data_IF_060302921436
#
_entry.id   IF_060302921436
#
_cell.length_a   1.000
_cell.length_b   1.000
_cell.length_c   1.000
_cell.angle_alpha   90.00
_cell.angle_beta   90.00
_cell.angle_gamma   90.00
#
_symmetry.space_group_name_H-M   'P 1'
#
loop_
_entity.id
_entity.type
_entity.pdbx_description
1 polymer ?
#
# COMPACT_ATOMS: atom_id res chain seq x y z
N UNK A 1 20.66 -4.82 37.87
CA UNK A 1 19.52 -4.08 37.92
C UNK A 1 19.85 -2.64 37.55
N UNK A 2 19.60 -2.29 36.34
CA UNK A 2 19.72 -0.93 35.98
C UNK A 2 18.54 -0.55 34.65
N UNK A 3 17.83 0.23 34.80
CA UNK A 3 16.37 0.34 34.46
C UNK A 3 17.02 1.15 33.34
N UNK A 4 17.57 0.53 31.72
CA UNK A 4 17.36 1.33 30.32
C UNK A 4 15.85 1.89 29.76
N UNK A 5 15.45 3.08 30.78
CA UNK A 5 13.80 3.74 29.38
C UNK A 5 14.02 4.31 28.81
N UNK A 6 13.64 2.93 27.54
CA UNK A 6 13.42 3.62 26.26
C UNK A 6 12.44 4.36 26.21
N UNK A 7 12.91 5.66 26.16
CA UNK A 7 11.73 6.53 25.84
C UNK A 7 11.95 6.74 24.15
N UNK A 8 11.01 6.33 23.79
CA UNK A 8 10.08 7.01 22.23
C UNK A 8 10.43 7.85 21.96
N UNK A 9 10.39 8.53 20.65
CA UNK A 9 10.48 10.13 20.69
C UNK A 9 9.10 10.36 20.92
N UNK A 10 8.68 11.49 21.36
CA UNK A 10 6.69 12.03 21.50
C UNK A 10 6.96 11.94 20.13
N UNK A 11 5.69 11.95 19.52
CA UNK A 11 4.84 11.88 18.58
C UNK A 11 4.97 13.63 18.31
N UNK A 12 5.93 14.31 17.71
CA UNK A 12 5.65 15.26 17.16
C UNK A 12 4.50 15.99 16.60
N UNK A 13 3.47 16.72 17.26
CA UNK A 13 2.57 16.65 17.09
C UNK A 13 2.39 18.17 15.26
N UNK A 14 1.84 17.64 14.46
CA UNK A 14 1.49 18.65 13.62
C UNK A 14 0.52 19.51 14.02
N UNK A 15 0.75 20.80 14.27
CA UNK A 15 0.07 21.64 14.44
C UNK A 15 -1.31 21.74 13.93
N UNK A 16 -2.35 21.08 15.13
CA UNK A 16 -3.71 20.87 14.83
C UNK A 16 -4.30 22.62 15.04
N UNK A 17 -5.13 22.17 14.26
CA UNK A 17 -6.62 23.23 13.52
C UNK A 17 -6.08 24.79 13.46
N UNK A 18 -6.49 25.39 12.32
CA UNK A 18 -7.35 25.79 11.20
C UNK A 18 -8.90 26.01 11.87
N UNK A 19 -9.19 26.74 12.80
CA UNK A 19 -11.03 26.26 12.86
C UNK A 19 -11.63 26.54 11.30
N UNK A 20 -12.39 25.77 11.18
CA UNK A 20 -13.02 25.93 10.04
C UNK A 20 -13.78 27.14 9.60
N UNK A 21 -14.27 28.16 10.72
CA UNK A 21 -14.89 29.03 10.70
C UNK A 21 -14.11 30.53 9.51
N UNK A 22 -12.92 30.12 8.83
CA UNK A 22 -12.09 30.97 7.86
C UNK A 22 -11.59 30.35 6.48
N UNK A 23 -12.10 28.83 6.41
CA UNK A 23 -11.98 28.39 5.39
C UNK A 23 -13.09 28.30 4.24
N UNK A 24 -14.23 28.34 4.70
CA UNK A 24 -15.52 28.20 4.77
C UNK A 24 -17.04 29.07 4.24
N UNK A 25 -16.31 30.01 3.15
CA UNK A 25 -17.77 30.84 2.27
C UNK A 25 -17.95 30.21 1.17
N UNK A 26 -18.66 29.64 0.69
CA UNK A 26 -19.01 29.51 -0.28
C UNK A 26 -19.13 29.84 -1.57
N UNK A 27 -17.32 29.46 -2.33
CA UNK A 27 -17.19 30.04 -3.42
C UNK A 27 -16.29 28.72 -4.48
N UNK A 28 -16.30 28.63 -5.82
CA UNK A 28 -15.11 27.67 -6.50
C UNK A 28 -14.08 27.94 -6.36
N UNK A 29 -13.51 27.47 -5.19
CA UNK A 29 -11.86 27.96 -4.87
C UNK A 29 -11.23 26.48 -5.10
N UNK A 30 -11.66 25.77 -5.46
CA UNK A 30 -10.40 24.22 -5.92
C UNK A 30 -11.03 23.99 -7.19
N UNK A 31 -9.69 24.06 -7.64
CA UNK A 31 -9.92 22.68 -9.15
C UNK A 31 -9.92 21.30 -8.79
N UNK A 32 -9.58 20.82 -7.56
CA UNK A 32 -9.78 19.51 -7.66
C UNK A 32 -9.59 19.07 -6.57
N UNK A 33 -10.75 18.53 -5.31
CA UNK A 33 -10.57 17.96 -4.10
C UNK A 33 -10.42 16.24 -3.97
N UNK A 34 -9.16 16.08 -3.35
CA UNK A 34 -8.69 14.56 -3.15
C UNK A 34 -9.43 13.94 -1.81
N UNK A 35 -10.09 13.00 -1.42
CA UNK A 35 -11.13 12.49 -0.48
C UNK A 35 -10.39 11.39 -0.20
N UNK A 36 -9.92 10.84 1.02
CA UNK A 36 -9.01 9.98 1.97
C UNK A 36 -7.02 10.38 1.40
N UNK A 37 -6.31 10.84 2.34
CA UNK A 37 -5.23 10.76 2.28
C UNK A 37 -3.76 9.44 2.42
N UNK A 38 -4.53 8.84 2.05
CA UNK A 38 -4.01 7.30 2.36
C UNK A 38 -2.39 7.25 1.38
N UNK A 39 -2.03 6.21 0.60
CA UNK A 39 -0.89 6.13 -0.59
C UNK A 39 -1.24 6.41 -1.83
N UNK A 40 -2.48 6.49 -1.94
CA UNK A 40 -2.74 7.32 -3.46
C UNK A 40 -3.12 8.75 -3.41
N UNK A 41 -3.75 9.17 -2.29
CA UNK A 41 -4.57 10.13 -1.81
C UNK A 41 -3.43 10.98 -1.89
N UNK A 42 -2.43 11.07 -1.02
CA UNK A 42 -1.46 11.88 -0.67
C UNK A 42 -0.09 11.98 -1.91
N UNK A 43 -0.40 11.06 -2.75
CA UNK A 43 0.89 11.26 -3.73
C UNK A 43 0.27 12.36 -4.94
N UNK A 44 -1.67 12.12 -4.93
CA UNK A 44 -2.24 12.34 -5.81
C UNK A 44 -2.23 14.37 -5.36
N UNK A 45 -2.87 14.43 -4.32
CA UNK A 45 -2.22 15.79 -3.28
C UNK A 45 -1.58 16.43 -3.83
N UNK A 46 0.12 16.20 -3.82
CA UNK A 46 0.93 16.06 -4.38
C UNK A 46 1.37 16.53 -5.41
N UNK A 47 0.68 15.61 -6.34
CA UNK A 47 1.34 15.62 -8.05
C UNK A 47 0.44 17.13 -8.25
N UNK A 48 -1.03 16.69 -8.07
CA UNK A 48 -1.93 18.13 -8.55
C UNK A 48 -0.85 19.90 -7.77
N UNK A 49 -0.51 19.57 -6.31
CA UNK A 49 -0.22 20.83 -6.32
C UNK A 49 1.00 21.25 -6.97
N UNK A 50 1.71 20.24 -7.19
CA UNK A 50 3.01 20.82 -8.15
C UNK A 50 2.82 20.99 -9.03
N UNK A 51 1.87 20.40 -10.11
CA UNK A 51 1.39 20.97 -11.33
C UNK A 51 0.61 22.20 -10.72
N UNK A 52 0.72 23.00 -9.76
CA UNK A 52 -0.09 24.75 -9.61
C UNK A 52 -1.66 24.32 -9.54
N UNK A 53 -2.00 23.51 -9.16
CA UNK A 53 -3.67 23.12 -9.20
C UNK A 53 -4.58 23.25 -7.85
N UNK A 54 -5.43 24.43 -7.90
CA UNK A 54 -6.29 24.66 -6.59
C UNK A 54 -6.58 23.33 -5.73
N UNK A 55 -5.74 23.20 -5.08
CA UNK A 55 -6.44 21.25 -4.49
C UNK A 55 -6.55 21.00 -3.03
N UNK A 56 -7.48 20.65 -2.77
CA UNK A 56 -8.16 20.49 -1.43
C UNK A 56 -8.13 19.10 -1.27
N UNK A 57 -7.27 18.84 0.03
CA UNK A 57 -6.84 17.19 0.11
C UNK A 57 -8.14 17.06 1.90
N UNK A 58 -9.19 16.04 1.18
CA UNK A 58 -9.66 16.12 2.75
C UNK A 58 -9.56 14.02 3.61
N UNK A 59 -9.18 14.73 4.80
CA UNK A 59 -9.21 13.17 4.97
C UNK A 59 -9.93 13.12 6.88
N UNK A 60 -10.82 11.80 7.23
CA UNK A 60 -11.18 11.78 7.99
C UNK A 60 -10.81 11.15 9.44
N UNK A 61 -9.56 11.09 9.76
CA UNK A 61 -8.77 10.95 10.39
C UNK A 61 -7.56 12.04 10.27
N UNK A 62 -6.41 11.25 10.35
CA UNK A 62 -4.77 12.34 9.87
C UNK A 62 -3.99 11.16 9.09
N UNK A 63 -3.12 11.87 8.26
CA UNK A 63 -1.96 11.61 7.21
C UNK A 63 -1.12 10.58 7.85
N UNK A 64 -1.61 9.04 7.58
CA UNK A 64 -0.29 7.89 8.41
C UNK A 64 -1.00 7.86 9.42
N UNK A 65 -2.33 7.42 9.33
CA UNK A 65 -2.65 6.79 10.64
C UNK A 65 -3.22 4.94 10.41
N UNK A 66 -3.45 4.73 11.41
CA UNK A 66 -3.43 3.05 11.72
C UNK A 66 -4.82 2.71 11.56
N UNK A 67 -5.94 3.34 10.91
CA UNK A 67 -7.41 2.99 10.61
C UNK A 67 -7.70 2.11 9.28
N UNK A 68 -6.68 2.57 8.01
CA UNK A 68 -7.05 2.42 6.98
C UNK A 68 -5.85 0.99 6.27
N UNK A 69 -5.35 0.79 5.34
CA UNK A 69 -4.77 0.09 5.03
C UNK A 69 -2.97 0.29 4.50
N UNK A 70 -2.84 2.16 4.93
CA UNK A 70 -1.46 2.48 4.94
C UNK A 70 -1.01 3.06 5.44
N UNK A 71 -0.30 1.45 6.64
CA UNK A 71 0.06 2.01 8.13
C UNK A 71 1.06 0.26 8.39
N UNK A 72 1.29 0.26 9.27
CA UNK A 72 2.20 -0.96 9.65
C UNK A 72 3.60 -1.22 9.39
N UNK A 73 4.32 0.04 9.51
CA UNK A 73 5.63 0.42 9.42
C UNK A 73 6.55 -0.15 8.07
N UNK A 74 6.20 -1.06 7.32
CA UNK A 74 7.21 -1.63 6.18
C UNK A 74 5.66 -2.09 5.44
N UNK A 75 6.59 -1.40 4.10
CA UNK A 75 5.55 -2.25 2.83
C UNK A 75 6.84 -2.82 1.64
N UNK A 76 6.61 -4.11 0.83
CA UNK A 76 7.24 -4.20 -0.14
C UNK A 76 7.25 -3.76 -1.16
N UNK A 77 8.39 -3.54 -2.12
CA UNK A 77 8.48 -3.30 -3.26
C UNK A 77 9.48 -4.16 -3.84
N UNK A 78 8.89 -4.28 -4.99
CA UNK A 78 9.23 -5.92 -5.94
C UNK A 78 9.30 -5.61 -7.48
N UNK A 79 9.94 -5.50 -8.71
CA UNK A 79 9.59 -5.81 -9.97
C UNK A 79 9.15 -7.01 -10.25
N UNK A 80 10.07 -8.05 -9.91
CA UNK A 80 9.57 -9.01 -10.55
C UNK A 80 7.93 -9.73 -10.18
N UNK A 81 6.99 -9.38 -10.71
CA UNK A 81 5.68 -8.88 -10.41
C UNK A 81 4.63 -10.24 -10.84
N UNK A 82 4.14 -11.65 -10.05
CA UNK A 82 3.55 -12.32 -10.44
C UNK A 82 1.77 -11.77 -10.76
N UNK A 83 1.49 -11.01 -10.29
CA UNK A 83 0.31 -10.66 -10.62
C UNK A 83 0.34 -9.97 -11.83
N UNK A 84 0.44 -9.56 -12.82
CA UNK A 84 0.18 -9.43 -14.34
C UNK A 84 1.60 -8.39 -14.41
N UNK A 85 2.01 -9.18 -15.57
CA UNK A 85 3.76 -8.20 -16.33
C UNK A 85 3.33 -7.28 -16.64
N UNK A 86 1.98 -6.49 -17.11
CA UNK A 86 1.80 -5.29 -17.05
C UNK A 86 2.22 -4.04 -16.20
N UNK A 87 1.77 -4.83 -14.57
CA UNK A 87 2.47 -3.81 -14.02
C UNK A 87 4.00 -3.39 -13.73
N UNK A 88 4.89 -4.29 -14.58
CA UNK A 88 6.12 -3.70 -14.67
C UNK A 88 6.58 -2.68 -14.95
N UNK A 89 5.94 -1.98 -15.78
CA UNK A 89 6.53 -0.57 -16.15
C UNK A 89 5.89 0.58 -15.10
N UNK A 90 4.71 0.76 -14.68
CA UNK A 90 4.03 1.16 -13.50
C UNK A 90 5.17 1.19 -12.25
N UNK A 91 6.12 -0.31 -12.16
CA UNK A 91 6.37 -0.58 -10.60
C UNK A 91 8.05 0.34 -10.92
N UNK A 92 8.74 -0.16 -12.68
CA UNK A 92 10.19 0.49 -12.33
C UNK A 92 10.12 1.81 -12.29
N UNK A 93 9.21 2.80 -13.12
CA UNK A 93 8.48 4.20 -12.86
C UNK A 93 8.57 4.39 -10.95
N UNK A 94 7.66 3.61 -10.81
CA UNK A 94 7.01 4.11 -9.05
C UNK A 94 8.45 4.19 -8.50
N UNK A 95 9.22 2.59 -8.42
CA UNK A 95 10.71 2.58 -7.75
C UNK A 95 11.66 3.96 -8.02
N UNK A 96 11.72 4.50 -9.23
CA UNK A 96 12.49 5.49 -9.53
C UNK A 96 12.09 6.75 -8.66
N UNK A 97 10.60 6.83 -8.26
CA UNK A 97 10.26 8.05 -8.34
C UNK A 97 10.22 8.16 -6.49
N UNK A 98 10.25 6.73 -5.85
CA UNK A 98 10.70 6.77 -4.50
C UNK A 98 11.92 6.84 -4.12
N UNK A 99 13.11 6.70 -5.52
CA UNK A 99 14.28 6.96 -4.92
C UNK A 99 14.71 8.47 -5.03
N UNK A 100 13.76 8.86 -6.03
CA UNK A 100 14.00 10.55 -6.06
C UNK A 100 13.45 11.22 -4.95
N UNK A 101 11.98 11.18 -4.30
CA UNK A 101 11.75 11.55 -3.31
C UNK A 101 13.02 11.39 -1.93
N UNK A 102 13.32 10.18 -1.59
CA UNK A 102 14.35 9.89 -0.52
C UNK A 102 15.66 10.86 -1.00
N UNK A 103 15.76 11.87 -2.33
CA UNK A 103 16.87 12.31 -2.58
C UNK A 103 16.70 13.79 -1.73
N UNK A 104 15.60 13.76 -1.12
CA UNK A 104 14.87 14.94 -1.01
C UNK A 104 14.71 15.77 1.01
N UNK A 105 15.33 14.27 1.75
CA UNK A 105 14.99 14.31 2.56
C UNK A 105 16.22 13.71 3.48
N UNK A 106 16.64 13.95 4.62
CA UNK A 106 17.38 13.05 5.34
C UNK A 106 16.81 11.22 6.26
N UNK A 107 15.34 11.83 5.89
CA UNK A 107 14.71 10.14 6.76
C UNK A 107 14.08 9.34 5.44
N UNK A 108 14.87 8.52 5.29
CA UNK A 108 14.11 7.68 4.36
C UNK A 108 13.03 6.84 4.35
N UNK A 109 12.44 6.85 3.16
CA UNK A 109 10.81 6.22 2.88
C UNK A 109 11.32 4.87 2.23
N UNK A 110 11.91 4.87 1.76
CA UNK A 110 12.59 3.80 0.68
C UNK A 110 14.03 3.10 1.21
N UNK A 111 13.82 1.79 1.32
CA UNK A 111 15.60 1.09 1.86
C UNK A 111 15.25 -0.10 0.96
N UNK A 112 16.70 -0.29 -0.10
CA UNK A 112 16.93 -1.42 -0.82
C UNK A 112 17.44 -2.53 -0.21
N UNK A 113 16.81 -3.38 -0.02
CA UNK A 113 17.03 -4.69 0.60
C UNK A 113 17.54 -5.44 -0.39
N UNK A 114 17.11 -5.62 -1.02
CA UNK A 114 16.72 -6.54 -2.66
C UNK A 114 15.03 -6.97 -2.21
N UNK A 115 14.51 -8.13 -2.40
CA UNK A 115 13.35 -9.30 -3.02
C UNK A 115 13.86 -10.43 -3.01
N UNK A 116 13.24 -11.19 -2.08
CA UNK A 116 13.55 -12.83 -2.60
C UNK A 116 12.04 -13.58 -2.38
N UNK A 117 11.63 -14.30 -3.65
CA UNK A 117 10.45 -14.71 -4.17
C UNK A 117 11.06 -16.27 -3.96
N UNK A 118 10.44 -17.17 -3.03
CA UNK A 118 10.37 -18.95 -2.42
C UNK A 118 9.32 -19.62 -2.78
N UNK A 119 9.22 -20.75 -3.62
CA UNK A 119 8.61 -21.28 -3.82
C UNK A 119 8.67 -22.75 -3.70
N UNK A 120 7.20 -23.51 -3.85
CA UNK A 120 7.45 -25.16 -3.44
C UNK A 120 7.40 -25.27 -5.22
N UNK A 121 7.92 -26.50 -5.64
CA UNK A 121 7.85 -27.63 -7.35
C UNK A 121 6.52 -26.79 -7.76
N UNK A 122 6.73 -26.01 -8.34
CA UNK A 122 5.36 -25.68 -9.37
C UNK A 122 4.38 -24.60 -9.05
N UNK A 123 4.92 -23.94 -8.08
CA UNK A 123 4.22 -22.29 -7.67
C UNK A 123 4.20 -21.89 -8.35
N UNK A 124 2.35 -21.06 -8.62
CA UNK A 124 2.75 -20.09 -9.76
C UNK A 124 3.34 -19.40 -9.77
N UNK A 125 2.91 -18.36 -8.29
CA UNK A 125 4.12 -17.29 -8.00
C UNK A 125 5.24 -17.33 -8.41
N UNK A 126 5.90 -18.31 -8.18
CA UNK A 126 7.59 -17.99 -8.99
C UNK A 126 7.45 -18.24 -10.17
N UNK A 127 6.57 -18.84 -11.45
CA UNK A 127 6.64 -19.05 -12.58
C UNK A 127 6.33 -17.81 -13.17
N UNK A 128 5.19 -17.21 -12.73
CA UNK A 128 4.66 -15.87 -13.15
C UNK A 128 5.81 -15.01 -13.05
N UNK A 129 6.35 -14.58 -12.16
CA UNK A 129 7.64 -13.52 -11.46
C UNK A 129 8.31 -13.97 -12.37
N UNK A 130 8.80 -14.80 -12.62
CA UNK A 130 10.14 -14.93 -13.44
C UNK A 130 9.92 -14.77 -15.01
N UNK A 131 8.51 -15.19 -15.71
CA UNK A 131 7.89 -14.61 -16.84
C UNK A 131 8.10 -13.62 -17.23
N UNK A 132 7.54 -12.55 -16.20
CA UNK A 132 7.34 -11.38 -16.17
C UNK A 132 9.00 -10.86 -15.94
N UNK A 133 9.45 -10.99 -15.47
CA UNK A 133 11.15 -10.62 -15.25
C UNK A 133 11.70 -10.86 -16.66
N UNK A 134 11.59 -12.01 -16.99
CA UNK A 134 12.26 -12.26 -18.57
C UNK A 134 11.63 -11.62 -19.51
N UNK A 135 10.65 -10.96 -20.06
CA UNK A 135 9.76 -10.37 -20.65
C UNK A 135 10.29 -8.83 -20.31
N UNK A 136 10.23 -9.01 -19.60
CA UNK A 136 11.09 -6.82 -19.11
C UNK A 136 12.12 -6.49 -18.68
N UNK A 137 13.00 -7.95 -19.02
CA UNK A 137 14.67 -8.01 -19.16
C UNK A 137 15.09 -7.76 -17.33
N UNK A 138 14.27 -7.72 -16.60
CA UNK A 138 14.86 -7.81 -14.73
C UNK A 138 16.22 -8.12 -14.82
N UNK A 139 16.58 -7.86 -13.98
CA UNK A 139 17.57 -8.30 -13.14
C UNK A 139 17.29 -9.32 -12.00
N UNK A 140 17.41 -10.70 -12.40
CA UNK A 140 16.95 -11.34 -11.16
C UNK A 140 18.59 -12.88 -11.13
N UNK A 141 18.59 -13.33 -9.95
CA UNK A 141 19.29 -14.05 -9.54
C UNK A 141 18.36 -15.51 -9.13
N UNK A 142 18.18 -16.39 -10.38
CA UNK A 142 17.30 -18.00 -9.93
C UNK A 142 18.29 -18.56 -9.07
N UNK A 143 17.55 -18.78 -7.93
CA UNK A 143 18.31 -19.89 -6.94
C UNK A 143 17.37 -21.31 -6.44
N UNK A 144 18.43 -22.28 -6.14
CA UNK A 144 18.15 -23.89 -5.80
C UNK A 144 17.56 -22.95 -4.27
N UNK A 145 17.26 -24.61 -3.86
CA UNK A 145 17.04 -24.33 -1.99
C UNK A 145 18.65 -24.65 -1.57
N UNK A 146 19.70 -24.97 -2.10
CA UNK A 146 20.71 -24.75 -1.30
C UNK A 146 21.75 -23.42 -1.13
N UNK A 147 21.25 -22.59 -2.53
CA UNK A 147 21.99 -21.52 -2.68
C UNK A 147 20.95 -20.77 -1.62
N UNK A 148 19.77 -20.64 -1.56
CA UNK A 148 18.53 -19.90 -0.98
C UNK A 148 19.49 -20.25 1.04
N UNK A 149 19.43 -21.35 1.14
CA UNK A 149 19.97 -21.31 3.02
C UNK A 149 21.12 -21.01 2.97
N UNK A 150 22.20 -20.72 1.67
CA UNK A 150 23.39 -20.31 2.18
C UNK A 150 23.35 -18.28 2.11
N UNK A 151 22.72 -18.60 1.25
CA UNK A 151 22.58 -17.23 0.88
C UNK A 151 21.72 -15.94 1.73
N UNK A 152 21.00 -16.68 2.44
CA UNK A 152 20.09 -16.03 3.15
C UNK A 152 19.42 -17.31 4.29
N UNK A 153 19.95 -17.62 5.29
CA UNK A 153 20.38 -18.57 6.18
C UNK A 153 19.05 -18.12 7.17
N UNK A 154 18.55 -17.16 7.32
CA UNK A 154 17.09 -16.99 8.18
C UNK A 154 16.02 -18.03 7.38
N UNK A 155 16.04 -18.80 6.12
CA UNK A 155 15.41 -19.38 5.34
C UNK A 155 16.05 -21.22 5.65
N UNK A 156 14.87 -22.13 6.24
CA UNK A 156 15.09 -23.45 6.18
C UNK A 156 14.46 -24.44 5.11
N UNK A 157 13.96 -24.25 4.06
CA UNK A 157 13.32 -24.96 2.71
C UNK A 157 13.75 -26.01 2.61
N UNK A 158 13.03 -26.99 2.17
CA UNK A 158 12.82 -27.87 1.36
C UNK A 158 13.60 -28.25 0.47
N UNK A 159 14.89 -29.37 0.00
CA UNK A 159 15.61 -29.38 -1.09
C UNK A 159 14.71 -29.05 -2.38
N UNK A 160 13.69 -29.53 -2.82
CA UNK A 160 12.95 -29.14 -3.92
C UNK A 160 12.66 -27.72 -4.20
N UNK A 161 12.82 -26.93 -3.04
CA UNK A 161 12.20 -25.58 -3.74
C UNK A 161 13.27 -24.82 -4.21
N UNK A 162 12.86 -23.75 -4.88
CA UNK A 162 13.23 -22.85 -5.62
C UNK A 162 12.73 -21.62 -5.29
N UNK A 163 13.55 -20.26 -5.96
CA UNK A 163 13.32 -19.02 -5.56
C UNK A 163 14.03 -18.01 -6.69
N UNK A 164 14.05 -16.67 -6.03
CA UNK A 164 14.78 -15.78 -7.35
C UNK A 164 14.99 -14.58 -6.46
N UNK A 165 16.17 -14.09 -6.50
CA UNK A 165 16.24 -13.05 -6.19
C UNK A 165 16.78 -11.66 -6.85
N UNK A 166 15.99 -10.39 -6.40
CA UNK A 166 15.88 -9.42 -7.12
C UNK A 166 16.22 -8.25 -6.36
N UNK A 167 17.82 -7.90 -6.83
CA UNK A 167 18.39 -6.59 -6.36
C UNK A 167 17.83 -5.52 -5.94
N UNK A 168 16.82 -4.85 -7.13
CA UNK A 168 16.16 -4.00 -6.79
C UNK A 168 14.96 -3.51 -6.04
N UNK A 169 14.38 -4.62 -4.97
CA UNK A 169 13.34 -4.82 -4.39
C UNK A 169 13.55 -4.24 -2.58
N UNK A 170 13.19 -4.12 -2.27
CA UNK A 170 13.12 -3.38 -0.68
C UNK A 170 11.73 -3.38 -0.19
N UNK A 171 12.39 -2.23 0.76
CA UNK A 171 10.57 -2.00 1.97
C UNK A 171 10.28 -0.25 1.79
N UNK A 172 9.77 -0.13 1.87
CA UNK A 172 8.79 0.86 1.87
C UNK A 172 8.40 1.65 3.06
N UNK A 173 8.58 2.74 4.05
CA UNK A 173 7.90 3.00 5.13
C UNK A 173 7.13 3.62 4.86
N UNK A 174 5.02 3.80 5.27
CA UNK A 174 4.37 3.55 4.64
C UNK A 174 3.89 5.17 5.32
N UNK A 175 4.40 5.43 6.50
CA UNK A 175 3.30 6.37 7.28
C UNK A 175 4.27 7.33 7.06
N UNK A 176 5.41 7.45 6.55
CA UNK A 176 6.86 8.54 6.63
C UNK A 176 6.60 8.55 5.16
N UNK A 177 6.08 8.06 4.29
CA UNK A 177 5.73 8.29 3.19
C UNK A 177 4.49 9.12 2.96
N UNK A 178 3.09 8.60 3.49
CA UNK A 178 2.35 9.50 3.12
C UNK A 178 2.53 10.66 3.79
N UNK A 179 2.79 11.39 5.25
CA UNK A 179 3.05 12.12 5.57
C UNK A 179 3.99 13.10 4.51
N UNK A 180 4.93 12.35 3.78
CA UNK A 180 6.02 13.63 3.18
C UNK A 180 5.52 13.64 2.03
N UNK A 181 4.50 12.77 1.59
CA UNK A 181 3.60 13.65 0.12
C UNK A 181 2.71 14.47 0.86
N UNK A 182 2.24 14.44 1.98
CA UNK A 182 1.56 15.84 2.56
C UNK A 182 1.81 17.11 2.75
N UNK A 183 3.13 17.46 3.41
CA UNK A 183 3.89 18.33 3.85
C UNK A 183 4.80 18.66 2.89
N UNK A 184 4.98 18.16 1.12
CA UNK A 184 5.25 18.54 0.01
C UNK A 184 4.59 19.25 -0.79
N UNK A 185 2.86 18.29 -0.80
CA UNK A 185 1.79 19.09 -1.16
C UNK A 185 1.40 20.18 -0.41
N UNK A 186 1.14 20.60 0.60
CA UNK A 186 1.16 21.70 1.58
C UNK A 186 2.24 22.86 1.19
N UNK A 187 3.53 22.55 1.04
CA UNK A 187 4.23 23.34 0.58
C UNK A 187 4.23 24.22 -0.62
N UNK A 188 3.77 23.44 -1.50
CA UNK A 188 3.31 24.11 -2.63
C UNK A 188 1.79 24.40 -2.80
N UNK A 189 1.17 24.51 -1.80
CA UNK A 189 0.49 25.87 -1.81
C UNK A 189 -1.03 24.55 -1.59
N UNK A 190 -1.38 23.38 -1.55
CA UNK A 190 -2.35 22.55 -1.40
C UNK A 190 -2.68 22.58 -0.16
N UNK A 191 -4.31 22.79 -0.01
CA UNK A 191 -4.67 22.43 1.44
C UNK A 191 -5.39 21.41 1.78
N UNK A 192 -4.81 20.91 3.25
CA UNK A 192 -5.61 19.47 4.02
C UNK A 192 -6.45 20.35 5.39
N UNK A 193 -7.85 19.41 4.75
CA UNK A 193 -8.47 19.01 6.45
C UNK A 193 -8.37 17.94 6.60
N UNK A 194 -8.30 18.37 8.17
CA UNK A 194 -8.13 16.64 8.49
C UNK A 194 -9.48 16.26 9.97
N UNK A 195 -9.19 15.24 9.98
CA UNK A 195 -10.44 14.89 11.04
C UNK A 195 -12.28 14.88 10.83
N UNK A 196 -12.25 14.98 9.37
CA UNK A 196 -13.66 15.47 8.73
C UNK A 196 -13.96 14.14 7.54
N UNK A 197 -15.23 13.62 7.90
CA UNK A 197 -15.71 12.93 6.68
C UNK A 197 -16.32 13.93 6.01
N UNK A 198 -16.38 13.27 4.67
CA UNK A 198 -17.05 13.68 3.37
C UNK A 198 -17.79 12.66 3.33
N UNK A 199 -19.21 13.11 3.66
CA UNK A 199 -21.02 12.34 3.46
C UNK A 199 -21.41 11.91 2.41
N UNK A 200 -21.32 13.22 1.30
CA UNK A 200 -21.87 13.01 -0.27
C UNK A 200 -21.19 13.35 -1.02
N UNK A 201 -20.87 12.85 -2.31
CA UNK A 201 -20.59 13.46 -3.42
C UNK A 201 -21.81 13.91 -4.48
N UNK A 202 -21.93 15.16 -5.04
CA UNK A 202 -23.45 15.03 -6.11
C UNK A 202 -22.96 15.82 -7.18
N UNK A 203 -23.10 15.60 -8.21
CA UNK A 203 -23.03 16.04 -9.51
C UNK A 203 -23.68 17.37 -9.46
N UNK A 204 -23.37 18.74 -10.01
CA UNK A 204 -23.83 19.32 -10.32
C UNK A 204 -23.73 19.79 -11.69
N UNK A 205 -24.53 20.74 -12.84
CA UNK A 205 -24.31 21.28 -14.02
C UNK A 205 -22.76 21.46 -14.16
N UNK A 206 -22.38 22.28 -13.28
CA UNK A 206 -21.13 23.27 -14.06
C UNK A 206 -19.98 22.30 -12.67
N UNK A 207 -20.37 21.91 -11.60
CA UNK A 207 -19.07 21.53 -10.49
C UNK A 207 -19.52 20.10 -10.09
N UNK A 208 -18.92 19.86 -9.31
CA UNK A 208 -19.41 18.36 -7.95
C UNK A 208 -19.43 18.92 -6.84
N UNK A 209 -19.97 19.06 -5.75
CA UNK A 209 -20.55 19.66 -4.49
C UNK A 209 -20.20 18.42 -3.57
N UNK A 210 -19.60 18.52 -2.74
CA UNK A 210 -19.30 17.53 -1.50
C UNK A 210 -19.92 18.00 0.06
N UNK A 211 -20.67 17.36 0.39
CA UNK A 211 -21.10 17.56 1.81
C UNK A 211 -20.23 17.14 2.73
N UNK A 212 -20.02 18.08 3.54
CA UNK A 212 -18.80 17.42 4.62
C UNK A 212 -19.35 18.76 6.20
N UNK A 213 -19.83 17.19 7.47
CA UNK A 213 -20.14 18.03 8.42
C UNK A 213 -20.94 19.57 8.76
N UNK A 214 -22.19 19.58 7.70
CA UNK A 214 -22.82 20.57 7.55
C UNK A 214 -22.77 21.38 6.46
N UNK A 215 -21.66 21.59 6.10
CA UNK A 215 -20.91 22.44 4.50
C UNK A 215 -20.89 21.63 3.67
N UNK A 216 -21.24 22.76 2.64
CA UNK A 216 -20.42 22.52 1.37
C UNK A 216 -19.62 22.97 0.67
N UNK A 217 -18.88 22.09 -0.30
CA UNK A 217 -17.30 22.52 -1.23
C UNK A 217 -18.07 22.18 -2.49
N UNK A 218 -17.69 23.03 -3.10
CA UNK A 218 -17.96 23.16 -4.59
C UNK A 218 -16.44 23.05 -5.40
N UNK A 219 -16.17 22.23 -6.37
CA UNK A 219 -15.19 21.81 -6.74
C UNK A 219 -15.11 21.54 -8.73
N UNK A 220 -14.43 21.76 -9.59
CA UNK A 220 -14.34 21.46 -10.57
C UNK A 220 -14.24 19.51 -11.20
N UNK A 221 -13.38 18.81 -10.18
CA UNK A 221 -13.32 17.31 -10.26
C UNK A 221 -12.75 17.46 -8.46
N UNK A 222 -12.96 15.59 -8.72
CA UNK A 222 -13.27 14.82 -7.57
C UNK A 222 -12.18 13.53 -7.65
N UNK A 223 -11.28 13.37 -6.48
CA UNK A 223 -10.59 11.79 -6.97
C UNK A 223 -10.95 11.11 -5.59
N UNK A 224 -11.43 10.13 -5.27
CA UNK A 224 -11.89 9.19 -4.39
C UNK A 224 -10.90 8.06 -4.42
N UNK A 225 -9.86 8.50 -3.20
CA UNK A 225 -9.27 7.63 -2.50
C UNK A 225 -9.29 6.89 -1.41
N UNK A 226 -10.44 6.63 -0.70
CA UNK A 226 -10.75 6.54 0.63
C UNK A 226 -11.18 5.01 0.98
N UNK A 227 -9.82 4.42 0.32
CA UNK A 227 -9.62 3.15 0.80
C UNK A 227 -10.66 2.17 1.27
N UNK A 228 -11.06 1.39 2.42
CA UNK A 228 -12.22 0.58 2.19
C UNK A 228 -13.37 1.03 2.73
N UNK A 229 -13.53 2.43 2.81
CA UNK A 229 -14.80 3.81 2.90
C UNK A 229 -15.39 4.03 1.51
N UNK A 230 -14.81 3.50 0.11
CA UNK A 230 -15.06 3.74 -0.81
C UNK A 230 -16.56 3.41 -1.23
N UNK A 231 -16.79 2.20 -1.11
CA UNK A 231 -18.63 1.87 -1.09
C UNK A 231 -19.36 2.73 -0.79
N UNK A 232 -19.31 3.47 0.50
CA UNK A 232 -19.85 4.88 1.67
C UNK A 232 -20.57 5.41 0.65
N UNK A 233 -19.03 5.72 -0.11
CA UNK A 233 -18.83 7.85 -0.78
C UNK A 233 -19.60 7.24 -2.10
N UNK A 234 -19.53 6.15 -3.18
CA UNK A 234 -19.76 5.85 -4.25
C UNK A 234 -20.72 4.92 -4.40
N UNK A 235 -21.90 4.79 -4.15
CA UNK A 235 -23.00 3.58 -4.51
C UNK A 235 -23.06 2.56 -5.58
N UNK A 236 -23.11 4.03 -6.61
CA UNK A 236 -23.47 3.47 -7.84
C UNK A 236 -22.30 2.78 -8.66
N UNK A 237 -20.89 2.54 -8.09
CA UNK A 237 -19.84 1.70 -8.26
C UNK A 237 -20.03 -0.10 -8.57
N UNK A 238 -20.74 -0.22 -9.67
CA UNK A 238 -20.76 -1.70 -9.77
C UNK A 238 -19.88 -2.60 -10.08
N UNK A 239 -18.45 -2.42 -9.32
CA UNK A 239 -17.89 -3.62 -8.82
C UNK A 239 -17.99 -4.23 -7.64
N UNK A 240 -18.07 -5.08 -7.02
CA UNK A 240 -17.80 -5.76 -5.84
C UNK A 240 -16.42 -5.65 -5.77
N UNK A 241 -16.72 -4.61 -4.39
CA UNK A 241 -15.10 -4.62 -3.75
C UNK A 241 -15.64 -5.27 -2.14
N UNK A 242 -14.85 -6.04 -2.04
CA UNK A 242 -14.54 -7.23 -0.75
C UNK A 242 -13.44 -6.58 0.38
N UNK A 243 -13.86 -6.35 1.24
CA UNK A 243 -13.31 -5.86 2.45
C UNK A 243 -12.67 -6.75 3.22
N UNK A 244 -11.23 -6.75 3.57
CA UNK A 244 -10.86 -8.22 4.72
C UNK A 244 -9.92 -7.66 5.17
N UNK A 245 -10.38 -8.27 6.16
CA UNK A 245 -9.47 -8.43 7.83
C UNK A 245 -7.81 -9.22 7.68
N UNK A 246 -6.74 -8.34 7.73
CA UNK A 246 -5.41 -9.04 7.40
C UNK A 246 -4.66 -8.64 8.89
N UNK A 247 -3.90 -9.63 9.19
CA UNK A 247 -2.94 -9.54 10.75
C UNK A 247 -1.34 -9.41 9.97
N UNK A 248 -0.59 -9.07 10.50
CA UNK A 248 0.93 -9.09 10.58
C UNK A 248 1.30 -8.92 12.23
N UNK A 249 2.54 -9.85 12.31
CA UNK A 249 3.49 -9.90 13.65
C UNK A 249 4.52 -9.60 13.61
N UNK A 250 4.99 -8.99 14.49
CA UNK A 250 6.48 -8.91 15.02
C UNK A 250 6.92 -9.89 15.84
N UNK A 251 8.62 -10.43 15.33
CA UNK A 251 8.97 -11.18 15.95
C UNK A 251 10.30 -10.93 16.49
N UNK A 252 11.27 -11.33 17.50
CA UNK A 252 11.91 -11.56 18.00
C UNK A 252 12.48 -12.61 17.76
N UNK A 253 13.85 -12.55 16.94
CA UNK A 253 14.84 -13.35 16.43
C UNK A 253 14.81 -14.48 18.08
N UNK A 254 14.73 -15.81 17.95
CA UNK A 254 15.81 -16.50 19.11
C UNK A 254 16.66 -17.24 19.07
N UNK A 255 17.22 -17.24 17.68
CA UNK A 255 18.93 -17.45 17.45
C UNK A 255 19.29 -16.64 16.09
N UNK A 256 20.27 -16.71 16.38
CA UNK A 256 21.24 -15.68 15.12
C UNK A 256 20.49 -14.37 14.36
N UNK A 257 20.53 -13.63 15.18
CA UNK A 257 19.44 -12.00 15.04
C UNK A 257 20.01 -11.53 14.03
N UNK A 258 21.20 -11.40 13.49
CA UNK A 258 21.90 -10.56 12.68
C UNK A 258 21.75 -11.32 11.09
N UNK A 259 21.17 -12.36 11.37
CA UNK A 259 20.31 -13.35 9.78
C UNK A 259 18.95 -12.51 9.70
N UNK A 260 18.68 -12.20 10.32
CA UNK A 260 16.97 -11.71 10.33
C UNK A 260 16.85 -9.56 10.24
N UNK A 261 18.40 -9.47 10.33
CA UNK A 261 18.79 -7.61 10.18
C UNK A 261 18.10 -7.43 8.66
N UNK A 262 18.39 -6.11 8.35
CA UNK A 262 17.92 -5.74 7.03
C UNK A 262 20.17 -5.30 6.03
N UNK A 263 19.82 -6.43 5.33
CA UNK A 263 21.59 -6.78 4.47
C UNK A 263 21.52 -7.71 4.59
N UNK A 264 21.16 -8.54 5.95
CA UNK A 264 21.26 -10.08 5.72
C UNK A 264 19.78 -10.85 5.17
N UNK A 265 18.72 -10.34 5.38
CA UNK A 265 17.39 -10.54 4.80
C UNK A 265 16.91 -9.48 3.92
N UNK A 266 16.25 -9.99 2.98
CA UNK A 266 15.33 -9.14 2.44
C UNK A 266 14.18 -8.81 2.72
N UNK A 267 13.60 -8.62 2.27
CA UNK A 267 11.75 -8.66 1.77
C UNK A 267 11.76 -9.94 0.86
N UNK A 268 10.48 -10.85 1.52
CA UNK A 268 10.39 -11.76 1.01
C UNK A 268 8.78 -11.90 0.64
N UNK A 269 8.97 -12.76 0.19
CA UNK A 269 7.17 -13.87 -0.79
C UNK A 269 7.34 -15.16 -0.20
N UNK A 270 6.78 -16.49 0.69
CA UNK A 270 7.26 -17.47 0.48
C UNK A 270 5.57 -18.30 0.02
N UNK A 271 5.77 -18.81 -1.36
CA UNK A 271 4.50 -19.34 -1.43
C UNK A 271 4.87 -21.08 -1.10
N UNK A 272 3.96 -21.60 -0.09
CA UNK A 272 3.71 -22.85 0.54
C UNK A 272 2.93 -23.54 0.22
N UNK A 273 2.82 -24.63 0.06
CA UNK A 273 1.37 -25.52 -0.58
C UNK A 273 0.28 -25.54 0.22
N UNK A 274 -0.07 -24.81 1.31
CA UNK A 274 -1.27 -24.64 1.90
C UNK A 274 -1.41 -23.64 2.76
N UNK A 275 -0.32 -22.07 2.43
CA UNK A 275 -0.48 -20.49 2.23
C UNK A 275 0.32 -19.65 1.66
N UNK A 276 0.73 -18.71 1.28
CA UNK A 276 1.19 -17.79 0.83
C UNK A 276 1.76 -16.93 1.82
N UNK A 277 3.06 -16.52 2.18
CA UNK A 277 3.40 -15.81 3.11
C UNK A 277 4.22 -14.35 2.87
N UNK A 278 4.27 -13.50 3.42
CA UNK A 278 5.01 -12.14 3.00
C UNK A 278 6.42 -11.61 4.54
N UNK A 279 7.33 -11.26 4.63
CA UNK A 279 7.82 -10.89 5.75
C UNK A 279 9.10 -9.73 5.47
N UNK A 280 9.50 -9.30 6.24
CA UNK A 280 10.48 -8.23 6.07
C UNK A 280 11.79 -8.08 6.99
N UNK A 281 12.45 -7.86 7.33
CA UNK A 281 13.66 -7.52 7.92
C UNK A 281 13.43 -7.37 9.19
N UNK A 282 14.37 -7.49 9.95
CA UNK A 282 14.61 -6.55 11.30
C UNK A 282 15.04 -5.17 10.51
N UNK A 283 14.50 -4.29 11.01
CA UNK A 283 14.56 -2.42 10.62
C UNK A 283 14.31 -1.32 11.71
N UNK A 284 15.39 -1.52 12.39
CA UNK A 284 15.18 -0.27 13.61
C UNK A 284 14.97 -1.07 15.09
N UNK A 285 15.49 -2.33 14.81
CA UNK A 285 15.05 -3.07 16.19
C UNK A 285 13.44 -3.09 16.37
N UNK A 286 12.65 -3.25 15.27
CA UNK A 286 11.53 -3.92 15.18
C UNK A 286 11.00 -5.20 15.37
N UNK A 287 12.11 -6.20 15.09
CA UNK A 287 12.11 -7.56 14.90
C UNK A 287 11.68 -7.70 13.31
N UNK A 288 11.59 -9.60 13.19
CA UNK A 288 11.22 -10.08 11.85
C UNK A 288 9.66 -9.49 11.85
N UNK A 289 9.17 -9.26 10.86
CA UNK A 289 7.47 -8.88 10.55
C UNK A 289 7.10 -9.82 9.46
N UNK A 290 6.18 -10.79 9.74
CA UNK A 290 5.73 -11.74 8.85
C UNK A 290 4.03 -11.72 8.97
N UNK A 291 3.52 -11.77 7.92
CA UNK A 291 2.09 -12.43 7.83
C UNK A 291 2.08 -13.54 6.33
N UNK A 292 0.29 -13.56 7.02
CA UNK A 292 0.10 -14.15 5.60
C UNK A 292 -0.58 -13.42 4.46
N UNK A 293 -0.34 -13.78 3.13
CA UNK A 293 -0.56 -12.96 2.08
C UNK A 293 -2.20 -13.44 1.99
N UNK A 294 -2.85 -14.80 1.89
CA UNK A 294 -3.89 -14.69 1.51
C UNK A 294 -4.93 -14.02 2.54
N UNK A 295 -5.74 -13.37 1.42
CA UNK A 295 -7.07 -12.57 1.96
C UNK A 295 -7.69 -13.36 3.79
N UNK A 296 -7.32 -12.37 4.65
CA UNK A 296 -8.52 -12.81 5.43
C UNK A 296 -10.27 -12.66 5.34
N UNK A 297 -10.89 -12.73 6.56
CA UNK A 297 -12.03 -12.89 6.80
C UNK A 297 -12.82 -11.62 6.01
N UNK A 298 -13.99 -11.87 5.24
CA UNK A 298 -14.41 -10.63 5.17
C UNK A 298 -15.15 -9.70 5.77
N UNK A 299 -15.40 -8.42 5.79
CA UNK A 299 -16.20 -7.44 6.84
C UNK A 299 -16.90 -6.87 6.27
N UNK A 300 -18.15 -6.85 6.76
CA UNK A 300 -19.29 -5.96 6.46
C UNK A 300 -19.11 -4.75 6.14
N UNK A 301 -18.03 -4.15 6.66
CA UNK A 301 -17.87 -2.49 6.13
C UNK A 301 -16.14 -2.11 6.71
N UNK A 302 -15.98 -1.32 6.54
CA UNK A 302 -14.57 -0.63 7.02
C UNK A 302 -14.65 -0.78 8.29
N UNK A 303 -15.37 0.12 8.86
CA UNK A 303 -15.69 0.00 10.68
C UNK A 303 -15.75 -1.25 11.46
N UNK A 304 -16.29 -2.59 10.57
CA UNK A 304 -16.57 -3.73 11.24
C UNK A 304 -14.88 -3.65 11.60
N UNK A 305 -13.60 -3.56 11.61
CA UNK A 305 -12.41 -3.73 11.86
C UNK A 305 -12.31 -3.98 13.36
N UNK A 306 -12.01 -4.93 13.82
CA UNK A 306 -11.40 -5.36 15.05
C UNK A 306 -9.90 -5.17 15.28
N UNK A 307 -9.56 -3.84 15.99
CA UNK A 307 -8.29 -3.67 16.18
C UNK A 307 -7.07 -5.05 16.72
N UNK A 308 -8.12 -5.56 17.40
CA UNK A 308 -7.22 -6.66 18.39
C UNK A 308 -7.13 -7.38 17.54
N UNK A 309 -5.40 -8.21 17.55
CA UNK A 309 -5.44 -9.24 17.27
C UNK A 309 -5.40 -10.70 18.12
N UNK A 310 -5.72 -11.79 17.73
CA UNK A 310 -6.36 -13.17 18.29
C UNK A 310 -5.00 -14.00 18.52
N UNK A 311 -4.83 -14.95 19.20
CA UNK A 311 -4.04 -15.70 19.57
C UNK A 311 -4.26 -16.62 17.92
N UNK A 312 -5.14 -17.39 18.01
CA UNK A 312 -5.05 -17.47 16.34
C UNK A 312 -4.53 -16.75 15.06
N UNK A 313 -4.80 -15.92 14.93
CA UNK A 313 -3.99 -15.27 14.10
C UNK A 313 -2.05 -15.16 14.45
N UNK A 314 -2.17 -15.53 15.76
CA UNK A 314 -0.51 -15.46 15.63
C UNK A 314 -0.06 -16.84 15.39
N UNK A 315 -0.79 -17.81 15.68
CA UNK A 315 -0.61 -18.86 15.13
C UNK A 315 -0.59 -19.41 13.80
N UNK A 316 -1.33 -18.61 12.55
CA UNK A 316 -1.36 -18.62 11.93
C UNK A 316 0.38 -18.19 10.86
N UNK A 317 0.49 -17.19 11.31
CA UNK A 317 1.91 -16.58 11.08
C UNK A 317 3.34 -17.63 11.73
N UNK A 318 3.03 -17.78 13.01
CA UNK A 318 4.09 -19.08 13.89
C UNK A 318 4.17 -19.82 12.91
N UNK A 319 3.12 -20.46 11.95
CA UNK A 319 2.73 -21.94 11.26
C UNK A 319 4.73 -21.65 9.86
N UNK A 320 4.32 -20.45 9.36
CA UNK A 320 5.85 -19.85 8.42
C UNK A 320 7.32 -20.68 9.46
N UNK A 321 6.95 -19.59 10.54
CA UNK A 321 8.23 -19.24 11.61
C UNK A 321 8.84 -20.44 11.84
N UNK A 322 7.89 -21.33 12.24
CA UNK A 322 8.37 -22.83 12.79
C UNK A 322 8.75 -23.81 11.56
N UNK A 323 8.13 -23.71 10.66
CA UNK A 323 8.70 -24.83 9.32
C UNK A 323 9.57 -24.22 8.21
N UNK A 324 9.49 -22.54 8.40
CA UNK A 324 10.83 -22.58 7.29
C UNK A 324 11.69 -21.27 8.02
N UNK A 325 11.31 -20.56 8.95
CA UNK A 325 12.08 -19.37 9.55
C UNK A 325 11.97 -20.00 10.94
N UNK A 326 12.73 -21.22 11.50
CA UNK A 326 12.71 -21.52 13.34
C UNK A 326 13.46 -20.63 13.80
N UNK A 327 14.85 -20.15 13.12
CA UNK A 327 15.70 -19.25 14.14
C UNK A 327 14.85 -17.69 14.94
N UNK A 328 13.65 -17.49 13.70
CA UNK A 328 12.62 -16.51 13.80
C UNK A 328 11.84 -16.82 14.64
N UNK A 329 11.59 -17.67 15.52
CA UNK A 329 10.09 -18.09 16.27
C UNK A 329 10.24 -17.96 17.07
N UNK A 330 10.75 -16.81 17.71
CA UNK A 330 11.16 -16.59 19.37
C UNK A 330 9.85 -15.48 19.98
N UNK A 331 9.45 -14.70 20.68
CA UNK A 331 8.95 -14.05 21.18
C UNK A 331 8.47 -12.73 20.67
N UNK A 332 6.91 -13.16 20.56
CA UNK A 332 5.74 -11.97 19.64
C UNK A 332 6.22 -10.60 20.28
N UNK A 333 6.45 -9.61 19.86
CA UNK A 333 6.60 -8.77 20.11
C UNK A 333 5.82 -7.52 20.04
N UNK A 334 4.67 -7.47 18.79
CA UNK A 334 3.26 -7.06 18.77
C UNK A 334 2.61 -7.52 17.99
N UNK A 335 1.36 -7.52 17.68
CA UNK A 335 0.73 -7.94 16.31
C UNK A 335 -0.37 -6.60 15.86
N UNK A 336 -0.52 -6.13 14.61
CA UNK A 336 -1.05 -4.91 13.98
C UNK A 336 -1.97 -6.06 12.95
N UNK A 337 -3.69 -5.38 13.05
CA UNK A 337 -4.51 -5.86 12.04
C UNK A 337 -4.63 -4.55 10.74
N UNK A 338 -4.84 -4.62 9.89
CA UNK A 338 -5.16 -3.67 8.83
C UNK A 338 -6.45 -4.60 7.90
N UNK A 339 -6.45 -3.55 6.75
CA UNK A 339 -7.62 -4.43 5.58
C UNK A 339 -7.12 -4.45 4.14
N UNK A 340 -7.60 -5.40 3.32
CA UNK A 340 -7.48 -5.01 2.16
C UNK A 340 -8.77 -4.76 1.95
N UNK A 341 -8.78 -3.68 0.53
CA UNK A 341 -9.86 -3.62 -0.12
C UNK A 341 -9.82 -4.20 -1.80
N UNK A 342 -10.22 -5.99 -2.08
CA UNK A 342 -10.42 -6.61 -2.99
C UNK A 342 -11.35 -6.40 -4.01
N UNK A 343 -10.57 -6.56 -5.45
CA UNK A 343 -11.75 -6.91 -6.65
C UNK A 343 -11.75 -7.95 -6.70
N UNK A 344 -12.94 -8.42 -7.16
CA UNK A 344 -12.57 -10.24 -7.66
C UNK A 344 -11.73 -10.60 -8.52
N UNK A 345 -11.06 -10.00 -8.96
CA UNK A 345 -9.96 -10.22 -10.18
C UNK A 345 -8.24 -9.92 -9.14
N UNK A 346 -8.15 -9.54 -8.49
CA UNK A 346 -6.81 -8.76 -7.24
C UNK A 346 -6.82 -8.31 -8.35
N UNK A 347 -6.92 -7.46 -8.82
CA UNK A 347 -6.30 -6.21 -9.44
C UNK A 347 -6.82 -4.81 -9.04
N UNK A 348 -6.58 -3.44 -9.06
CA UNK A 348 -6.79 -2.30 -9.21
C UNK A 348 -8.48 -2.03 -9.56
N UNK A 349 -8.59 -1.22 -9.03
CA UNK A 349 -10.02 -0.23 -9.75
C UNK A 349 -9.57 1.18 -9.89
N UNK A 350 -9.75 1.74 -11.22
CA UNK A 350 -9.55 2.86 -11.03
C UNK A 350 -10.18 2.93 -12.81
N UNK A 351 -10.72 4.11 -12.12
CA UNK A 351 -12.04 4.33 -13.04
C UNK A 351 -12.77 5.98 -13.12
N UNK A 352 -13.53 6.43 -14.21
CA UNK A 352 -14.13 7.40 -13.56
C UNK A 352 -15.81 7.19 -13.55
N UNK A 353 -16.47 7.83 -12.47
CA UNK A 353 -17.75 7.63 -12.22
C UNK A 353 -18.47 7.69 -13.62
N UNK A 354 -19.51 6.64 -13.39
CA UNK A 354 -20.36 6.25 -15.23
C UNK A 354 -21.12 7.55 -15.26
N UNK A 355 -21.83 8.24 -14.34
CA UNK A 355 -22.71 9.31 -14.26
C UNK A 355 -22.09 10.79 -14.31
N UNK A 356 -20.58 10.97 -13.84
CA UNK A 356 -20.41 12.15 -13.94
C UNK A 356 -18.29 12.33 -14.07
N UNK A 357 -17.96 12.53 -15.23
CA UNK A 357 -16.51 11.82 -15.61
C UNK A 357 -15.63 13.06 -14.95
N UNK A 358 -16.23 13.37 -14.42
CA UNK A 358 -15.23 14.86 -13.11
C UNK A 358 -14.92 14.07 -11.66
N UNK A 359 -15.71 12.87 -11.61
CA UNK A 359 -15.39 12.09 -10.43
C UNK A 359 -14.62 10.48 -10.76
N UNK A 360 -13.34 10.95 -10.00
CA UNK A 360 -12.21 10.06 -10.42
C UNK A 360 -12.60 8.60 -9.22
N UNK A 361 -12.19 8.27 -9.70
CA UNK A 361 -12.80 6.53 -8.50
C UNK A 361 -11.39 5.84 -8.19
N UNK A 362 -10.56 5.79 -7.44
CA UNK A 362 -9.61 4.66 -7.04
C UNK A 362 -9.52 3.84 -6.23
N UNK A 363 -9.54 2.45 -5.65
CA UNK A 363 -8.96 1.45 -5.21
C UNK A 363 -7.88 0.15 -5.92
N UNK A 364 -6.84 0.96 -5.73
CA UNK A 364 -5.47 0.25 -5.46
C UNK A 364 -5.10 -0.27 -4.36
N UNK A 365 -5.96 -1.25 -4.02
CA UNK A 365 -5.07 -1.95 -2.76
C UNK A 365 -5.40 -3.56 -3.36
N UNK A 366 -6.17 -4.27 -3.21
CA UNK A 366 -5.85 -5.73 -3.61
C UNK A 366 -5.14 -6.84 -2.82
N UNK A 367 -4.23 -6.05 -1.66
CA UNK A 367 -3.35 -6.49 -0.72
C UNK A 367 -1.98 -5.60 -1.44
N UNK A 368 -1.53 -5.54 -2.87
CA UNK A 368 -0.42 -5.09 -3.67
C UNK A 368 -0.15 -3.46 -3.66
N UNK A 369 -0.71 -2.47 -3.24
CA UNK A 369 -1.46 -1.30 -4.08
C UNK A 369 -0.25 -0.22 -3.87
N UNK A 370 0.63 -0.25 -2.20
CA UNK A 370 0.98 0.97 -1.68
C UNK A 370 2.55 1.33 -2.67
N UNK A 371 2.87 0.38 -3.12
CA UNK A 371 4.52 0.50 -3.59
C UNK A 371 4.29 1.21 -4.94
N UNK A 372 3.24 1.36 -5.35
CA UNK A 372 2.75 2.00 -6.49
C UNK A 372 2.20 3.57 -6.58
N UNK A 373 2.31 3.84 -4.90
CA UNK A 373 1.38 5.38 -4.86
C UNK A 373 2.05 6.69 -5.55
N UNK A 374 3.30 6.87 -6.01
CA UNK A 374 4.18 7.96 -6.81
C UNK A 374 3.49 8.13 -8.20
N UNK A 375 3.19 6.15 -8.56
CA UNK A 375 2.62 6.81 -10.02
C UNK A 375 1.09 6.37 -10.47
N UNK A 376 0.50 6.56 -9.43
CA UNK A 376 -0.87 6.48 -9.04
C UNK A 376 -1.15 7.61 -8.92
N UNK A 377 -0.30 9.03 -7.97
CA UNK A 377 -0.41 9.90 -7.60
C UNK A 377 -0.56 11.06 -9.30
N UNK A 378 0.31 10.55 -10.12
CA UNK A 378 0.32 10.77 -11.59
C UNK A 378 -0.63 10.55 -12.18
N UNK A 379 -0.90 9.08 -12.49
CA UNK A 379 -2.08 8.75 -13.20
C UNK A 379 -3.78 9.45 -12.51
N UNK A 380 -4.16 9.70 -11.63
CA UNK A 380 -5.01 10.25 -10.69
C UNK A 380 -5.01 11.45 -11.03
N UNK A 381 -3.95 12.32 -10.73
CA UNK A 381 -3.77 14.09 -11.22
C UNK A 381 -4.03 14.11 -12.76
N UNK A 382 -3.50 13.09 -13.54
CA UNK A 382 -4.10 13.58 -15.03
C UNK A 382 -5.63 13.23 -15.24
N UNK A 383 -6.46 12.33 -15.03
CA UNK A 383 -7.44 11.85 -14.83
C UNK A 383 -7.94 13.09 -14.68
N UNK A 384 -8.12 13.83 -13.24
CA UNK A 384 -8.63 14.52 -12.36
C UNK A 384 -8.75 15.89 -13.09
N UNK A 385 -7.86 16.28 -13.76
CA UNK A 385 -7.24 17.27 -14.76
C UNK A 385 -8.02 16.52 -16.34
N UNK A 386 -8.91 15.88 -16.64
CA UNK A 386 -9.37 15.44 -17.68
C UNK A 386 -8.10 15.27 -19.13
N UNK A 387 -7.53 15.00 -18.49
CA UNK A 387 -5.69 14.16 -20.06
C UNK A 387 -5.79 12.72 -19.53
N UNK A 388 -5.64 12.58 -20.78
CA UNK A 388 -5.11 10.82 -20.76
C UNK A 388 -4.22 10.76 -20.32
N UNK A 389 -4.00 9.66 -18.85
CA UNK A 389 -2.61 9.03 -18.29
C UNK A 389 -1.19 8.37 -19.81
N UNK A 390 -0.81 9.05 -18.97
CA UNK A 390 0.67 8.64 -19.75
C UNK A 390 1.13 6.49 -19.53
N UNK A 391 0.32 5.92 -18.41
CA UNK A 391 0.46 4.55 -18.50
C UNK A 391 -1.12 4.55 -18.58
N UNK A 392 -1.33 3.31 -19.31
CA UNK A 392 -2.21 2.45 -19.56
C UNK A 392 -3.36 2.01 -17.92
N UNK A 393 -4.35 2.67 -17.89
CA UNK A 393 -5.39 1.91 -16.99
C UNK A 393 -6.37 1.29 -17.25
N UNK A 394 -6.48 0.99 -18.52
CA UNK A 394 -7.67 0.26 -19.27
C UNK A 394 -7.93 -1.20 -18.05
N UNK A 395 -7.48 -1.78 -17.92
CA UNK A 395 -6.70 -2.87 -17.70
C UNK A 395 -7.59 -3.04 -15.70
N UNK A 396 -7.89 -1.89 -15.73
CA UNK A 396 -8.29 -1.55 -14.21
C UNK A 396 -9.37 -0.96 -14.07
N UNK A 397 -9.97 -0.41 -15.29
CA UNK A 397 -11.70 0.27 -15.25
C UNK A 397 -12.70 -0.97 -14.35
N UNK A 398 -13.25 -0.43 -14.19
CA UNK A 398 -14.95 -0.71 -13.80
C UNK A 398 -15.86 -1.73 -14.80
N UNK A 399 -15.70 -1.78 -16.12
CA UNK A 399 -15.96 -2.44 -17.10
C UNK A 399 -15.70 -3.56 -16.91
N UNK A 400 -15.82 -5.06 -16.83
CA UNK A 400 -15.45 -6.13 -16.39
C UNK A 400 -14.81 -6.85 -17.95
N UNK A 401 -15.15 -6.18 -19.49
CA UNK A 401 -14.39 -6.89 -20.45
C UNK A 401 -13.18 -5.73 -21.07
N UNK A 402 -13.22 -5.10 -20.15
CA UNK A 402 -11.87 -4.06 -20.34
C UNK A 402 -10.68 -4.85 -19.25
N UNK A 403 -11.00 -5.68 -18.44
CA UNK A 403 -9.86 -5.66 -17.18
C UNK A 403 -8.93 -6.93 -17.52
N UNK A 404 -7.61 -6.74 -16.45
CA UNK A 404 -7.12 -7.60 -16.62
C UNK A 404 -7.41 -9.20 -16.27
N UNK A 405 -6.85 -10.43 -16.98
CA UNK A 405 -7.07 -11.78 -16.69
C UNK A 405 -7.10 -11.39 -14.88
N UNK A 406 -7.71 -12.43 -14.22
CA UNK A 406 -7.69 -12.67 -12.70
C UNK A 406 -6.38 -13.13 -12.29
N UNK A 407 -5.46 -12.17 -11.18
CA UNK A 407 -4.11 -12.65 -10.53
C UNK A 407 -4.42 -14.43 -9.94
N UNK A 408 -2.90 -14.98 -10.56
CA UNK A 408 -2.89 -16.22 -10.13
C UNK A 408 -2.90 -16.53 -8.91
N UNK A 409 -3.38 -17.70 -8.87
CA UNK A 409 -3.28 -18.22 -7.34
C UNK A 409 -2.32 -18.48 -7.07
N UNK A 410 -2.00 -17.78 -5.51
CA UNK A 410 -0.65 -18.04 -4.71
C UNK A 410 -0.08 -19.13 -4.37
N UNK A 411 -0.50 -20.13 -4.34
CA UNK A 411 -0.45 -21.59 -3.88
C UNK A 411 -1.80 -22.65 -4.63
#
# INVERSE_FOLDING_TARGET
MRNLGFHLPAKQAIPAQRSLSGILRVSHQYDVVVIGVGAAGSATFFELARRGARVLAIEQFYPGHDRGSSHGESRIIRLAYFEHPSYVPLLSEARRRWVDLDKTSKEKVFLTTGSVEIGFPGAEMIRHSLDASRRHKLEIHEMDAAEIRRRFPAFQVPDDWTGHFQPDGGLLIPEAAVRRYVDAGARLGGKLITGTKVKNIRSRANAVELEIEGERITTNGVVVTAGAWLKELVADIRLPLTITRQVVGWFEPLRRPSNFDAGALPVFLLAAPDDAYYGFPNYRGSGLKAASHIPGRPLSGANALRQDATVEDEKGIRHLLRRYMPDGNGPLLKMQTCMYTNTPDGHFLIDRAEHDSRIVIASACSGHGFKFAPILGEILADMAEQKRPAFRVEGFSANASQRLPPVPDLV
#
